data_IF_990339331478
#
_entry.id   IF_990339331478
#
_cell.length_a   1.000
_cell.length_b   1.000
_cell.length_c   1.000
_cell.angle_alpha   90.00
_cell.angle_beta   90.00
_cell.angle_gamma   90.00
#
_symmetry.space_group_name_H-M   'P 1'
#
loop_
_entity.id
_entity.type
_entity.pdbx_description
1 polymer ?
#
# COMPACT_ATOMS: atom_id res chain seq x y z
N UNK A 1 27.05 7.71 63.85
CA UNK A 1 25.46 7.19 62.95
C UNK A 1 25.38 7.53 61.59
N UNK A 2 25.10 6.90 60.93
CA UNK A 2 24.88 6.82 59.74
C UNK A 2 23.46 6.80 59.17
N UNK A 3 23.22 8.00 58.82
CA UNK A 3 21.95 8.12 57.99
C UNK A 3 21.72 7.04 56.56
N UNK A 4 20.37 6.23 56.65
CA UNK A 4 19.96 5.70 55.31
C UNK A 4 19.02 6.71 54.26
N UNK A 5 19.21 7.46 53.35
CA UNK A 5 18.80 8.23 52.24
C UNK A 5 17.60 6.94 51.90
N UNK A 6 16.74 7.03 52.14
CA UNK A 6 15.75 6.20 51.12
C UNK A 6 15.67 6.87 49.27
N UNK A 7 15.96 6.04 48.49
CA UNK A 7 16.03 6.56 46.70
C UNK A 7 13.95 6.33 46.87
N UNK A 8 13.34 7.45 46.67
CA UNK A 8 12.13 7.67 46.44
C UNK A 8 11.97 7.40 45.07
N UNK A 9 11.05 6.29 45.03
CA UNK A 9 10.56 5.54 43.06
C UNK A 9 9.73 7.01 42.68
N UNK A 10 10.21 7.81 41.99
CA UNK A 10 9.40 9.11 40.78
C UNK A 10 8.77 8.27 40.05
N UNK A 11 7.25 8.16 40.47
CA UNK A 11 6.22 7.41 39.45
C UNK A 11 6.58 8.10 38.09
N UNK A 12 6.71 7.38 36.83
CA UNK A 12 6.76 8.57 35.56
C UNK A 12 4.95 8.27 35.36
N UNK A 13 4.54 9.56 34.45
CA UNK A 13 3.47 9.92 34.48
C UNK A 13 3.21 9.42 33.30
N UNK A 14 2.04 8.59 32.92
CA UNK A 14 1.81 8.10 31.85
C UNK A 14 1.16 9.23 31.01
N UNK A 15 2.43 9.46 30.04
CA UNK A 15 1.62 9.98 29.06
C UNK A 15 0.46 9.61 28.33
N UNK A 16 -0.93 10.53 28.14
CA UNK A 16 -1.86 10.06 27.40
C UNK A 16 -1.78 10.20 25.94
N UNK A 17 -1.80 8.75 25.26
CA UNK A 17 -2.14 8.87 23.95
C UNK A 17 -3.13 9.57 23.38
N UNK A 18 -2.56 11.02 22.47
CA UNK A 18 -3.64 11.53 22.01
C UNK A 18 -4.39 10.63 21.10
N UNK A 19 -5.88 10.76 21.23
CA UNK A 19 -6.73 9.72 20.45
C UNK A 19 -6.24 9.86 18.91
N UNK A 20 -5.49 8.54 18.37
CA UNK A 20 -5.04 8.55 16.54
C UNK A 20 -6.73 8.86 15.89
N UNK A 21 -7.42 10.24 15.39
CA UNK A 21 -8.22 10.47 14.84
C UNK A 21 -7.79 10.28 13.37
N UNK A 22 -8.56 9.06 12.83
CA UNK A 22 -8.44 8.74 11.68
C UNK A 22 -9.16 9.62 11.01
N UNK A 23 -8.37 9.78 9.50
CA UNK A 23 -9.55 10.65 8.39
C UNK A 23 -11.00 10.22 8.46
N UNK A 24 -11.59 10.10 9.21
CA UNK A 24 -12.88 9.64 9.59
C UNK A 24 -13.33 11.08 9.20
N UNK A 25 -14.65 10.67 7.94
CA UNK A 25 -15.65 12.04 7.95
C UNK A 25 -16.58 11.91 8.51
N UNK A 26 -16.84 12.34 9.63
CA UNK A 26 -17.94 12.10 10.61
C UNK A 26 -19.58 12.37 9.44
N UNK A 27 -19.20 13.30 8.34
CA UNK A 27 -20.47 13.62 7.98
C UNK A 27 -20.97 12.69 7.08
N UNK A 28 -20.28 12.50 6.31
CA UNK A 28 -20.20 11.03 5.24
C UNK A 28 -19.45 9.79 5.64
N UNK A 29 -19.81 8.97 6.23
CA UNK A 29 -18.77 7.55 6.83
C UNK A 29 -18.22 7.04 5.02
N UNK A 30 -19.39 7.26 3.80
CA UNK A 30 -18.93 6.44 2.88
C UNK A 30 -17.82 6.84 1.99
N UNK A 31 -17.52 8.03 2.20
CA UNK A 31 -16.14 9.19 1.90
C UNK A 31 -14.95 8.94 2.83
N UNK A 32 -15.07 8.06 4.28
CA UNK A 32 -13.71 7.42 4.66
C UNK A 32 -13.65 6.21 3.91
N UNK A 33 -12.42 6.34 3.12
CA UNK A 33 -11.80 5.04 2.84
C UNK A 33 -11.26 4.52 3.68
N UNK A 34 -11.70 3.16 4.08
CA UNK A 34 -10.93 2.23 4.85
C UNK A 34 -10.08 1.67 4.21
N UNK A 35 -8.96 2.03 3.91
CA UNK A 35 -8.54 1.26 2.95
C UNK A 35 -7.32 0.39 3.72
N UNK A 36 -7.89 -0.10 5.17
CA UNK A 36 -7.13 -0.62 5.72
C UNK A 36 -8.07 -1.63 7.19
N UNK A 37 -8.97 -2.24 6.58
CA UNK A 37 -10.05 -2.67 7.30
C UNK A 37 -9.43 -4.46 7.73
N UNK A 38 -8.37 -4.94 6.59
CA UNK A 38 -7.75 -6.21 7.10
C UNK A 38 -6.44 -5.71 7.72
N UNK A 39 -5.94 -6.42 9.31
CA UNK A 39 -4.89 -5.67 9.85
C UNK A 39 -4.09 -7.49 10.02
N UNK A 40 -4.72 -8.20 8.97
CA UNK A 40 -3.67 -9.46 9.13
C UNK A 40 -2.69 -8.77 7.85
N UNK A 41 -1.52 -9.38 8.65
CA UNK A 41 -0.06 -8.67 7.92
C UNK A 41 0.56 -9.53 6.78
N UNK A 42 -0.47 -11.13 6.97
CA UNK A 42 0.03 -11.89 5.67
C UNK A 42 -0.77 -11.93 4.41
N UNK A 43 -1.89 -10.30 3.99
CA UNK A 43 -2.04 -10.14 2.71
C UNK A 43 -1.19 -8.56 2.71
N UNK A 44 -0.33 -8.47 3.04
CA UNK A 44 0.56 -7.57 3.00
C UNK A 44 1.70 -7.86 1.52
N UNK A 45 1.13 -7.42 0.28
CA UNK A 45 2.51 -7.29 -0.52
C UNK A 45 3.34 -6.12 -0.76
N UNK A 46 4.72 -6.57 -0.57
CA UNK A 46 5.86 -5.85 -0.42
C UNK A 46 5.78 -5.29 -1.89
N UNK A 47 5.79 -3.23 -1.69
CA UNK A 47 6.18 -2.78 -2.61
C UNK A 47 7.23 -2.10 -3.00
N UNK A 48 8.54 -2.01 -3.71
CA UNK A 48 9.31 -1.50 -4.03
C UNK A 48 9.06 -0.58 -5.36
N UNK A 49 10.05 0.65 -5.29
CA UNK A 49 9.67 1.67 -6.09
C UNK A 49 10.76 2.88 -6.57
N UNK A 50 11.99 2.48 -5.95
CA UNK A 50 12.83 3.55 -5.74
C UNK A 50 13.68 3.85 -6.56
N UNK A 51 14.05 2.59 -7.50
CA UNK A 51 14.68 2.65 -9.13
C UNK A 51 13.31 1.86 -9.86
N UNK A 52 13.89 2.47 -10.99
CA UNK A 52 13.22 1.97 -12.62
C UNK A 52 12.62 0.49 -12.27
N UNK A 53 14.15 -0.06 -11.82
CA UNK A 53 13.93 -1.83 -12.20
C UNK A 53 13.13 -2.13 -10.89
N UNK A 54 13.30 -1.72 -9.83
CA UNK A 54 12.14 -2.11 -8.41
C UNK A 54 10.64 -2.30 -8.77
N UNK A 55 10.47 -0.82 -9.77
CA UNK A 55 9.05 -0.94 -10.22
C UNK A 55 8.53 -1.97 -11.17
N UNK A 56 9.60 -2.48 -12.47
CA UNK A 56 9.65 -3.81 -12.77
C UNK A 56 9.49 -5.01 -11.99
N UNK A 57 10.32 -5.22 -11.30
CA UNK A 57 10.10 -6.54 -10.41
C UNK A 57 9.05 -6.50 -9.49
N UNK A 58 8.19 -4.75 -9.72
CA UNK A 58 7.09 -5.27 -8.17
C UNK A 58 6.09 -5.53 -8.93
N UNK A 59 5.98 -4.73 -10.70
CA UNK A 59 4.83 -5.71 -11.55
C UNK A 59 5.21 -6.60 -12.05
N UNK A 60 6.10 -7.42 -11.98
CA UNK A 60 6.73 -8.74 -12.75
C UNK A 60 6.01 -9.75 -11.40
N UNK A 61 6.30 -9.37 -10.23
CA UNK A 61 5.78 -9.90 -9.01
C UNK A 61 4.31 -10.04 -8.75
N UNK A 62 3.68 -8.64 -9.47
CA UNK A 62 1.76 -8.64 -9.04
C UNK A 62 1.49 -9.65 -10.25
N UNK A 63 2.07 -9.52 -11.15
CA UNK A 63 1.68 -10.43 -12.44
C UNK A 63 1.88 -12.25 -12.14
N UNK A 64 2.69 -12.42 -11.79
CA UNK A 64 3.33 -13.65 -11.15
C UNK A 64 2.17 -14.09 -9.84
N UNK A 65 1.92 -13.32 -9.41
CA UNK A 65 0.64 -13.61 -7.97
C UNK A 65 -0.64 -13.63 -8.33
N UNK A 66 -0.61 -12.77 -9.46
CA UNK A 66 -1.88 -13.14 -10.24
C UNK A 66 -2.28 -14.82 -10.55
N UNK A 67 -1.49 -14.59 -11.87
CA UNK A 67 -1.05 -15.64 -12.31
C UNK A 67 -1.13 -17.33 -11.79
N UNK A 68 -0.63 -16.97 -10.14
CA UNK A 68 -0.56 -18.41 -9.54
C UNK A 68 -2.23 -18.04 -8.87
N UNK A 69 -2.94 -17.97 -9.41
CA UNK A 69 -4.57 -17.56 -8.22
C UNK A 69 -4.05 -17.31 -6.96
N UNK A 70 -3.08 -16.54 -6.46
CA UNK A 70 -3.04 -16.26 -5.42
C UNK A 70 -3.61 -14.70 -4.35
N UNK A 71 -4.03 -13.88 -5.70
CA UNK A 71 -4.28 -12.83 -5.39
C UNK A 71 -5.79 -12.21 -6.48
N UNK A 72 -6.83 -12.02 -5.96
CA UNK A 72 -7.58 -11.34 -6.97
C UNK A 72 -7.04 -9.97 -7.75
N UNK A 73 -8.10 -10.18 -9.27
CA UNK A 73 -7.46 -9.16 -9.76
C UNK A 73 -7.88 -7.46 -9.40
N UNK A 74 -8.99 -7.49 -8.46
CA UNK A 74 -9.25 -6.59 -7.43
C UNK A 74 -8.16 -6.38 -6.42
N UNK A 75 -7.89 -7.28 -6.09
CA UNK A 75 -6.41 -7.13 -4.88
C UNK A 75 -5.28 -6.03 -5.75
N UNK A 76 -4.74 -6.88 -7.17
CA UNK A 76 -3.63 -6.18 -7.47
C UNK A 76 -4.06 -5.11 -8.08
N UNK A 77 -4.90 -4.60 -8.84
CA UNK A 77 -5.22 -3.40 -8.72
C UNK A 77 -5.09 -2.31 -7.49
N UNK A 78 -5.84 -2.73 -6.51
CA UNK A 78 -5.29 -2.22 -5.42
C UNK A 78 -4.16 -1.56 -4.94
N UNK A 79 -3.27 -2.48 -5.44
CA UNK A 79 -1.82 -2.12 -5.07
C UNK A 79 -0.94 -1.86 -5.87
N UNK A 80 -1.43 -1.58 -7.23
CA UNK A 80 -0.88 -0.80 -8.31
C UNK A 80 -1.06 0.54 -8.05
N UNK A 81 -2.56 0.88 -7.92
CA UNK A 81 -3.08 2.08 -7.32
C UNK A 81 -2.10 2.90 -6.36
N UNK A 82 -1.67 2.64 -5.06
CA UNK A 82 -1.32 2.46 -4.32
C UNK A 82 0.21 2.91 -4.88
N UNK A 83 0.41 2.14 -5.98
CA UNK A 83 2.25 2.55 -6.36
C UNK A 83 1.67 3.69 -7.18
N UNK A 84 1.40 3.84 -7.97
CA UNK A 84 1.08 4.50 -8.85
C UNK A 84 0.66 5.95 -8.34
N UNK A 85 -0.24 6.29 -7.11
CA UNK A 85 -0.31 7.38 -6.39
C UNK A 85 1.01 7.87 -5.25
N UNK A 86 1.89 6.79 -5.09
CA UNK A 86 2.96 7.21 -4.33
C UNK A 86 3.82 7.76 -5.14
N UNK A 87 4.25 7.19 -6.17
CA UNK A 87 5.21 7.66 -7.77
C UNK A 87 4.94 9.08 -7.82
N UNK A 88 3.41 9.12 -8.44
CA UNK A 88 2.54 10.55 -8.72
C UNK A 88 2.86 12.04 -7.88
N UNK A 89 3.13 12.12 -6.79
CA UNK A 89 3.48 12.82 -5.57
C UNK A 89 5.13 12.81 -6.03
N UNK A 90 5.93 12.07 -6.26
CA UNK A 90 7.19 11.99 -6.51
C UNK A 90 7.47 12.53 -8.73
N UNK A 91 6.71 12.35 -9.13
CA UNK A 91 6.35 12.68 -10.55
C UNK A 91 7.52 13.35 -11.09
N UNK A 92 7.95 14.77 -10.39
CA UNK A 92 9.07 15.31 -11.27
C UNK A 92 10.33 14.47 -11.04
N UNK A 93 10.54 14.17 -9.68
CA UNK A 93 11.86 13.73 -9.21
C UNK A 93 11.91 12.34 -9.84
N UNK A 94 10.99 11.53 -10.00
CA UNK A 94 10.78 10.48 -10.34
C UNK A 94 10.00 9.97 -11.97
N UNK A 95 10.05 10.83 -13.21
CA UNK A 95 9.24 10.87 -14.15
C UNK A 95 9.02 9.28 -14.71
N UNK A 96 10.08 8.38 -15.12
CA UNK A 96 9.89 7.47 -15.27
C UNK A 96 9.34 6.15 -14.90
N UNK A 97 9.35 6.14 -13.24
CA UNK A 97 9.08 5.71 -12.78
C UNK A 97 7.35 5.65 -12.44
N UNK A 98 7.38 6.81 -12.29
CA UNK A 98 5.92 7.12 -12.39
C UNK A 98 5.12 6.41 -13.37
N UNK A 99 5.50 7.00 -15.00
CA UNK A 99 4.83 6.78 -16.37
C UNK A 99 4.98 4.91 -16.61
N UNK A 100 5.93 4.51 -15.64
CA UNK A 100 6.04 2.98 -16.16
C UNK A 100 4.11 2.45 -14.89
N UNK A 101 4.25 3.34 -13.65
CA UNK A 101 3.19 2.53 -13.05
C UNK A 101 2.23 2.96 -13.37
N UNK A 102 1.91 4.27 -14.09
CA UNK A 102 1.24 4.67 -14.77
C UNK A 102 0.20 3.77 -15.89
N UNK A 103 1.25 3.25 -16.41
CA UNK A 103 0.93 2.37 -18.02
C UNK A 103 0.50 0.86 -17.31
N UNK A 104 1.11 0.55 -16.55
CA UNK A 104 0.70 -0.66 -15.61
C UNK A 104 -1.10 -0.94 -15.24
N UNK A 105 -1.29 0.75 -13.94
CA UNK A 105 -1.99 0.99 -13.69
C UNK A 105 -3.90 1.07 -15.02
N UNK A 106 -3.35 1.72 -15.96
CA UNK A 106 -4.25 1.87 -17.12
C UNK A 106 -4.49 0.47 -17.61
N UNK A 107 -3.23 -0.33 -17.45
CA UNK A 107 -3.49 -1.45 -18.29
C UNK A 107 -4.25 -2.68 -17.48
N UNK A 108 -4.23 -2.22 -16.36
CA UNK A 108 -5.09 -3.24 -15.28
C UNK A 108 -6.22 -2.59 -15.19
N UNK A 109 -6.41 -1.30 -15.49
CA UNK A 109 -8.07 -0.71 -16.05
C UNK A 109 -8.91 -0.98 -17.13
N UNK A 110 -8.07 -1.20 -18.13
CA UNK A 110 -8.63 -2.24 -19.04
C UNK A 110 -8.67 -3.78 -19.13
N UNK A 111 -7.94 -4.57 -18.04
CA UNK A 111 -7.73 -5.80 -17.77
C UNK A 111 -9.26 -5.80 -16.74
N UNK A 112 -9.93 -5.26 -16.26
CA UNK A 112 -11.01 -5.20 -15.41
C UNK A 112 -12.06 -5.29 -16.41
N UNK A 113 -12.03 -4.68 -17.73
CA UNK A 113 -13.60 -4.92 -18.83
C UNK A 113 -13.60 -6.40 -19.36
N UNK A 114 -11.85 -6.71 -19.28
CA UNK A 114 -12.18 -8.57 -20.78
C UNK A 114 -12.90 -9.32 -19.44
N UNK A 115 -13.42 -10.79 -19.93
CA UNK A 115 -14.24 -11.77 -19.71
C UNK A 115 -12.98 -12.08 -18.67
N UNK A 116 -13.03 -13.61 -17.64
CA UNK A 116 -11.89 -13.91 -17.31
C UNK A 116 -11.27 -14.62 -17.60
N UNK A 117 -11.26 -15.72 -18.13
CA UNK A 117 -10.69 -16.19 -19.57
C UNK A 117 -9.69 -14.95 -20.37
N UNK A 118 -10.17 -14.19 -21.00
CA UNK A 118 -9.48 -13.26 -21.53
C UNK A 118 -8.36 -12.15 -20.75
N UNK A 119 -9.26 -11.92 -19.75
CA UNK A 119 -8.58 -11.64 -18.32
C UNK A 119 -7.16 -12.01 -18.25
N UNK A 120 -7.27 -13.48 -17.49
CA UNK A 120 -6.54 -14.07 -17.50
C UNK A 120 -4.77 -14.62 -18.59
N UNK A 121 -5.85 -14.53 -19.71
CA UNK A 121 -4.40 -14.50 -20.64
C UNK A 121 -3.88 -13.30 -21.11
N UNK A 122 -3.87 -12.38 -20.38
CA UNK A 122 -3.91 -10.56 -20.72
C UNK A 122 -2.10 -10.50 -20.21
N UNK A 123 -1.23 -10.11 -20.88
CA UNK A 123 0.33 -10.22 -20.52
C UNK A 123 0.50 -8.61 -20.85
N UNK A 124 0.96 -8.03 -19.50
CA UNK A 124 1.80 -6.59 -19.81
C UNK A 124 2.85 -6.63 -20.46
N UNK A 125 3.09 -5.14 -21.31
CA UNK A 125 4.11 -4.97 -22.48
C UNK A 125 4.61 -4.02 -21.44
N UNK A 126 5.98 -3.88 -21.28
CA UNK A 126 6.30 -2.51 -20.90
C UNK A 126 6.50 -1.59 -21.68
#
# INVERSE_FOLDING_TARGET
MKSIKQRTHKKREKTQKTKKKFLYNPNDPKKSFDVYIDKNPKDTIHIKYTTTEDVKNTIDKLEKLYKAKRYTHKRIWQVAMIMKVRLEVLKNKKPQQYALSKKYFEFLGKRTKLDNEKRYNSIFKY
#
